data_IF_660404203940
#
_entry.id   IF_660404203940
#
_cell.length_a   1.000
_cell.length_b   1.000
_cell.length_c   1.000
_cell.angle_alpha   90.00
_cell.angle_beta   90.00
_cell.angle_gamma   90.00
#
_symmetry.space_group_name_H-M   'P 1'
#
loop_
_entity.id
_entity.type
_entity.pdbx_description
1 polymer ?
#
# COMPACT_ATOMS: atom_id res chain seq x y z
N UNK A 1 11.49 6.44 -11.29
CA UNK A 1 11.78 5.49 -9.97
C UNK A 1 12.21 4.33 -10.80
N UNK A 2 13.23 3.75 -10.62
CA UNK A 2 13.17 2.26 -10.93
C UNK A 2 12.87 1.37 -9.66
N UNK A 3 12.12 0.23 -9.55
CA UNK A 3 11.29 -0.65 -8.43
C UNK A 3 12.47 -1.11 -7.65
N UNK A 4 13.62 -1.27 -8.33
CA UNK A 4 15.00 -1.92 -7.24
C UNK A 4 15.20 -0.53 -6.29
N UNK A 5 15.33 0.43 -6.95
CA UNK A 5 15.90 1.55 -5.63
C UNK A 5 14.31 2.25 -5.03
N UNK A 6 13.56 1.74 -5.12
CA UNK A 6 12.26 1.76 -4.40
C UNK A 6 12.28 0.96 -3.66
N UNK A 7 12.63 -0.55 -3.80
CA UNK A 7 12.80 -1.70 -2.80
C UNK A 7 13.45 -0.99 -1.85
N UNK A 8 14.73 -0.76 -2.00
CA UNK A 8 15.85 -0.08 -1.32
C UNK A 8 15.32 1.08 -0.16
N UNK A 9 14.27 2.06 -0.70
CA UNK A 9 13.69 3.34 0.17
C UNK A 9 12.74 2.75 1.09
N UNK A 10 12.45 1.58 1.00
CA UNK A 10 10.93 0.76 1.76
C UNK A 10 11.61 0.10 2.70
N UNK A 11 13.12 -0.28 2.31
CA UNK A 11 13.76 -1.20 3.44
C UNK A 11 14.61 -0.63 4.18
N UNK A 12 15.22 0.60 3.55
CA UNK A 12 15.86 1.68 4.35
C UNK A 12 14.97 2.29 5.45
N UNK A 13 14.01 2.19 5.15
CA UNK A 13 13.07 2.95 6.20
C UNK A 13 12.13 2.09 7.30
N UNK A 14 11.88 0.77 6.64
CA UNK A 14 11.17 0.22 7.53
C UNK A 14 11.19 -1.27 7.77
N UNK A 15 12.27 -1.40 7.44
CA UNK A 15 13.02 -2.93 7.38
C UNK A 15 13.03 -3.19 9.15
N UNK A 16 13.26 -2.14 10.20
CA UNK A 16 13.48 -2.55 11.30
C UNK A 16 12.29 -2.49 12.26
N UNK A 17 10.99 -1.46 11.40
CA UNK A 17 9.70 -1.69 12.29
C UNK A 17 8.70 -2.33 11.80
N UNK A 18 9.16 -3.67 10.93
CA UNK A 18 8.27 -4.31 10.34
C UNK A 18 8.85 -5.54 10.95
N UNK A 19 7.75 -6.83 10.73
CA UNK A 19 8.48 -8.32 10.94
C UNK A 19 9.39 -8.54 9.67
N UNK A 20 8.92 -8.34 8.36
CA UNK A 20 9.30 -9.17 6.97
C UNK A 20 8.81 -8.47 6.06
N UNK A 21 9.82 -8.13 5.23
CA UNK A 21 9.53 -7.54 3.80
C UNK A 21 9.81 -8.86 2.81
N UNK A 22 8.75 -9.45 1.90
CA UNK A 22 8.62 -10.18 1.09
C UNK A 22 8.76 -9.90 -0.60
N UNK A 23 9.59 -9.62 -1.04
CA UNK A 23 9.45 -9.22 -2.70
C UNK A 23 9.02 -10.26 -3.46
N UNK A 24 7.53 -10.07 -4.20
CA UNK A 24 7.20 -10.76 -5.22
C UNK A 24 7.35 -10.54 -6.33
N UNK A 25 7.36 -8.93 -7.22
CA UNK A 25 7.62 -8.48 -8.21
C UNK A 25 8.96 -7.82 -8.60
N UNK A 26 9.90 -7.55 -9.25
CA UNK A 26 11.13 -6.48 -9.32
C UNK A 26 10.99 -6.48 -10.88
N UNK A 27 10.06 -5.53 -11.54
CA UNK A 27 10.36 -5.67 -13.22
C UNK A 27 10.58 -3.78 -13.67
N UNK A 28 11.21 -3.61 -14.27
CA UNK A 28 11.97 -2.42 -14.39
C UNK A 28 10.78 -1.08 -13.50
N UNK A 29 9.58 -0.49 -13.40
CA UNK A 29 9.36 0.23 -12.83
C UNK A 29 8.33 -0.20 -12.00
N UNK A 30 8.02 -1.47 -12.03
CA UNK A 30 6.61 -1.88 -11.12
C UNK A 30 7.47 -2.84 -9.90
N UNK A 31 6.48 -2.62 -9.00
CA UNK A 31 7.34 -3.12 -7.94
C UNK A 31 5.96 -4.09 -6.99
N UNK A 32 6.22 -5.23 -6.53
CA UNK A 32 5.12 -5.50 -5.68
C UNK A 32 5.72 -6.60 -4.30
N UNK A 33 5.49 -6.40 -3.32
CA UNK A 33 5.85 -6.77 -2.03
C UNK A 33 5.06 -7.17 -1.09
N UNK A 34 5.09 -8.46 0.04
CA UNK A 34 4.45 -7.88 1.22
C UNK A 34 5.52 -7.36 1.99
N UNK A 35 4.66 -6.67 3.09
CA UNK A 35 5.16 -6.13 4.39
C UNK A 35 4.38 -6.99 4.90
N UNK A 36 5.18 -7.89 6.18
CA UNK A 36 4.53 -8.49 7.41
C UNK A 36 4.68 -7.73 8.88
N UNK A 37 3.79 -7.39 9.17
CA UNK A 37 3.82 -6.44 10.41
C UNK A 37 4.10 -7.43 11.44
N UNK A 38 4.69 -6.86 13.11
CA UNK A 38 4.97 -7.32 14.12
C UNK A 38 3.53 -7.94 14.81
N UNK A 39 2.45 -7.32 14.53
CA UNK A 39 0.99 -8.07 15.14
C UNK A 39 0.39 -8.79 14.00
N UNK A 40 0.94 -9.65 12.90
CA UNK A 40 0.59 -10.95 12.77
C UNK A 40 -0.27 -10.19 11.06
N UNK A 41 -0.39 -8.95 11.17
CA UNK A 41 -1.24 -8.24 9.88
C UNK A 41 -0.38 -8.42 8.96
N UNK A 42 -0.64 -8.19 7.79
CA UNK A 42 0.10 -7.93 6.09
C UNK A 42 -0.49 -6.85 5.82
N UNK A 43 0.57 -5.83 4.97
CA UNK A 43 0.14 -5.19 4.06
C UNK A 43 1.22 -5.27 2.41
N UNK A 44 -0.35 -5.77 1.03
CA UNK A 44 0.53 -5.97 0.16
C UNK A 44 0.43 -4.85 -0.59
N UNK A 45 1.42 -4.79 -1.02
CA UNK A 45 1.96 -3.09 -1.61
C UNK A 45 2.39 -3.42 -3.23
N UNK A 46 1.61 -3.05 -4.25
CA UNK A 46 2.14 -2.91 -5.76
C UNK A 46 1.99 -0.94 -6.45
N UNK A 47 3.51 -1.05 -6.21
CA UNK A 47 3.26 0.18 -7.16
C UNK A 47 4.23 -0.05 -8.58
N UNK A 48 3.13 0.92 -9.59
CA UNK A 48 3.90 1.12 -11.26
C UNK A 48 4.30 2.43 -11.06
N UNK A 49 5.50 3.09 -11.38
CA UNK A 49 6.02 4.31 -11.14
C UNK A 49 6.26 4.66 -13.08
N UNK A 50 6.78 5.83 -13.18
CA UNK A 50 6.15 6.53 -14.68
C UNK A 50 7.26 7.41 -14.03
N UNK A 51 8.38 7.41 -14.49
CA UNK A 51 9.16 8.07 -13.64
C UNK A 51 9.43 8.85 -12.46
N UNK A 52 9.58 9.87 -11.72
CA UNK A 52 9.49 10.08 -10.70
C UNK A 52 8.19 10.07 -9.95
N UNK A 53 6.80 10.08 -10.43
CA UNK A 53 5.89 9.35 -9.71
C UNK A 53 5.20 8.30 -9.87
N UNK A 54 4.38 7.73 -8.97
CA UNK A 54 3.06 6.89 -9.03
C UNK A 54 2.08 7.04 -9.97
N UNK A 55 1.95 6.08 -10.82
CA UNK A 55 1.21 6.23 -11.98
C UNK A 55 -0.16 5.24 -11.47
N UNK A 56 0.16 4.58 -10.58
CA UNK A 56 -0.86 3.20 -10.20
C UNK A 56 -0.17 2.21 -8.98
N UNK A 57 -0.80 2.61 -7.70
CA UNK A 57 -0.47 1.95 -6.77
C UNK A 57 -1.61 1.09 -6.02
N UNK A 58 -1.64 0.30 -5.58
CA UNK A 58 -2.81 -0.44 -4.19
C UNK A 58 -1.89 -1.28 -3.19
N UNK A 59 -2.49 -0.62 -1.98
CA UNK A 59 -1.74 -0.61 -0.48
C UNK A 59 -3.31 -1.97 0.16
N UNK A 60 -2.97 -2.98 0.04
CA UNK A 60 -4.37 -3.75 1.22
C UNK A 60 -3.64 -4.22 2.33
N UNK A 61 -4.23 -3.41 3.05
CA UNK A 61 -4.09 -3.87 4.62
C UNK A 61 -4.40 -4.94 4.94
N UNK A 62 -4.17 -6.48 5.35
CA UNK A 62 -5.32 -7.83 5.46
C UNK A 62 -4.54 -8.28 7.01
N UNK A 63 -5.64 -8.51 7.67
CA UNK A 63 -5.38 -9.29 8.96
C UNK A 63 -5.48 -10.38 9.14
N UNK A 64 -4.38 -11.63 10.13
CA UNK A 64 -3.74 -12.84 9.99
C UNK A 64 -4.20 -13.64 9.07
N UNK A 65 -5.42 -13.88 9.04
CA UNK A 65 -6.76 -14.79 8.16
C UNK A 65 -6.40 -14.46 6.43
N UNK A 66 -5.59 -13.47 6.61
CA UNK A 66 -5.93 -12.52 5.25
C UNK A 66 -7.18 -11.81 4.87
N UNK A 67 -8.15 -11.79 5.49
CA UNK A 67 -9.40 -10.69 5.39
C UNK A 67 -9.12 -9.38 5.42
N UNK A 68 -9.60 -8.59 4.42
CA UNK A 68 -9.53 -7.12 3.91
C UNK A 68 -9.50 -6.42 5.08
N UNK A 69 -8.74 -5.48 5.92
CA UNK A 69 -8.97 -4.38 6.84
C UNK A 69 -9.47 -3.35 6.14
N UNK A 70 -8.26 -2.64 5.28
CA UNK A 70 -8.12 -1.57 4.68
C UNK A 70 -7.45 -1.61 3.53
N UNK A 71 -8.15 -1.23 2.48
CA UNK A 71 -7.30 -1.40 0.98
C UNK A 71 -7.64 0.13 0.45
N UNK A 72 -6.12 0.60 -0.23
CA UNK A 72 -5.98 2.18 -0.80
C UNK A 72 -5.85 1.89 -2.00
N UNK A 73 -6.18 2.46 -3.04
CA UNK A 73 -5.74 2.45 -4.37
C UNK A 73 -6.04 3.33 -5.47
N UNK A 74 -6.04 4.05 -6.25
CA UNK A 74 -5.88 4.94 -6.91
C UNK A 74 -6.10 4.47 -8.71
N UNK A 75 -7.08 3.32 -8.94
CA UNK A 75 -7.63 2.98 -9.95
C UNK A 75 -8.99 3.72 -10.12
N UNK A 76 -9.20 4.24 -11.50
CA UNK A 76 -9.68 5.22 -12.08
C UNK A 76 -11.46 5.02 -12.14
N UNK A 77 -12.06 4.14 -11.11
CA UNK A 77 -13.66 3.73 -11.39
C UNK A 77 -14.88 4.52 -10.37
N UNK A 78 -13.88 5.34 -9.62
CA UNK A 78 -14.95 5.68 -8.71
C UNK A 78 -15.05 7.64 -9.00
N UNK A 79 -15.21 8.20 -9.88
CA UNK A 79 -15.22 9.24 -10.48
C UNK A 79 -15.64 10.71 -9.97
N UNK A 80 -16.50 10.23 -8.96
CA UNK A 80 -17.63 10.75 -8.14
C UNK A 80 -17.27 11.09 -7.28
N UNK A 81 -16.24 10.50 -6.86
CA UNK A 81 -15.85 10.76 -4.77
C UNK A 81 -14.86 11.96 -5.03
N UNK A 82 -14.67 12.70 -3.86
CA UNK A 82 -13.90 13.88 -3.49
C UNK A 82 -12.23 13.50 -3.56
N UNK A 83 -11.28 13.40 -4.15
CA UNK A 83 -10.03 13.16 -4.49
C UNK A 83 -9.60 12.44 -5.05
N UNK A 84 -10.85 11.84 -6.14
CA UNK A 84 -10.80 10.80 -7.35
C UNK A 84 -9.23 11.06 -7.89
N UNK A 85 -8.45 10.33 -8.45
CA UNK A 85 -8.67 8.68 -8.46
C UNK A 85 -8.81 7.88 -6.92
N UNK A 86 -7.97 8.20 -6.05
CA UNK A 86 -7.78 7.92 -5.06
C UNK A 86 -9.16 7.52 -4.21
N UNK A 87 -9.01 6.26 -3.99
CA UNK A 87 -10.33 6.14 -2.95
C UNK A 87 -9.83 4.80 -1.91
N UNK A 88 -10.28 4.50 -1.22
CA UNK A 88 -10.40 2.81 -0.24
C UNK A 88 -11.05 2.41 0.17
N UNK A 89 -11.18 0.87 0.32
CA UNK A 89 -11.84 0.24 0.99
C UNK A 89 -11.96 -0.27 1.84
N UNK A 90 -12.94 -0.28 3.21
CA UNK A 90 -13.08 -0.61 4.58
C UNK A 90 -13.78 -1.09 5.00
N UNK A 91 -13.18 -2.13 5.08
CA UNK A 91 -13.63 -4.08 5.85
C UNK A 91 -13.92 -4.82 4.95
N UNK A 92 -14.84 -4.35 3.54
CA UNK A 92 -15.12 -5.16 2.29
C UNK A 92 -14.66 -4.59 1.32
N UNK A 93 -14.73 -4.81 -0.21
CA UNK A 93 -14.05 -4.35 -1.12
C UNK A 93 -15.26 -3.23 -1.83
N UNK A 94 -16.75 -3.78 -1.48
CA UNK A 94 -17.55 -3.09 -1.90
C UNK A 94 -18.07 -1.78 -0.83
N UNK A 95 -17.47 -1.33 0.30
CA UNK A 95 -17.46 -0.46 1.19
C UNK A 95 -16.52 0.71 0.71
N UNK A 96 -16.46 1.55 -0.50
CA UNK A 96 -15.49 2.32 -0.94
C UNK A 96 -16.05 4.09 -0.22
N UNK A 97 -14.73 4.57 0.13
CA UNK A 97 -14.80 5.40 0.83
C UNK A 97 -13.59 6.63 0.19
N UNK A 98 -13.92 7.69 0.69
CA UNK A 98 -12.79 8.63 0.20
C UNK A 98 -12.12 8.51 0.77
N UNK A 99 -10.06 8.83 0.40
CA UNK A 99 -9.05 8.48 1.20
C UNK A 99 -8.05 9.65 0.17
N UNK A 100 -7.78 10.29 1.48
CA UNK A 100 -6.68 11.25 1.22
C UNK A 100 -5.28 10.65 1.42
N UNK A 101 -5.28 8.95 2.30
CA UNK A 101 -3.80 8.47 1.74
C UNK A 101 -3.21 8.21 0.91
N UNK A 102 -2.87 8.71 0.10
CA UNK A 102 -2.37 8.37 -1.07
C UNK A 102 -1.17 7.83 -1.51
N UNK A 103 0.16 7.39 -0.62
CA UNK A 103 1.58 7.08 -0.38
C UNK A 103 1.81 5.86 0.72
N UNK A 104 2.49 5.21 0.44
CA UNK A 104 2.76 4.04 1.42
C UNK A 104 3.69 5.15 2.44
N UNK A 105 3.91 6.13 2.57
CA UNK A 105 4.17 6.15 3.86
C UNK A 105 2.96 6.71 4.50
N UNK A 106 2.13 7.94 3.82
CA UNK A 106 1.10 7.90 4.67
C UNK A 106 -0.24 6.91 4.97
N UNK A 107 -0.19 5.57 4.23
CA UNK A 107 -0.65 4.43 4.89
C UNK A 107 0.04 3.89 5.82
N UNK A 108 1.36 3.74 5.81
CA UNK A 108 2.26 3.14 6.91
C UNK A 108 1.80 4.12 8.19
N UNK A 109 1.65 5.35 8.26
CA UNK A 109 1.66 6.37 9.45
C UNK A 109 0.07 5.58 9.78
N UNK A 110 -0.78 5.32 9.06
CA UNK A 110 -2.49 4.89 9.82
C UNK A 110 -2.00 3.61 10.41
N UNK A 111 -1.64 2.93 9.78
CA UNK A 111 -1.14 1.48 10.13
C UNK A 111 -0.27 1.59 11.71
N UNK A 112 0.45 2.56 11.71
CA UNK A 112 1.06 2.37 13.11
C UNK A 112 0.15 3.78 14.20
N UNK A 113 -0.43 3.83 13.57
CA UNK A 113 -0.78 5.12 14.55
C UNK A 113 -2.36 4.84 15.59
N UNK A 114 -3.22 3.44 14.90
CA UNK A 114 -3.99 2.83 15.00
C UNK A 114 -3.89 2.16 16.61
N UNK A 115 -2.83 1.24 17.12
CA UNK A 115 -2.03 1.05 18.16
C UNK A 115 -2.71 -0.32 18.14
N UNK A 116 -2.67 -1.29 17.23
CA UNK A 116 -3.24 -2.82 17.48
C UNK A 116 -2.17 -3.31 17.47
#
# INVERSE_FOLDING_TARGET
MLATERLLEIEEKWAEKVHRIVVLEIDGETLQLIIYLKDGTNLRVTEEWAGAEIARYSYYWLNPANDLKVGWDNAPHYTRLENFPHHKHVGKRKNIQVSFETTLKEVMKVIFSVGY
#
